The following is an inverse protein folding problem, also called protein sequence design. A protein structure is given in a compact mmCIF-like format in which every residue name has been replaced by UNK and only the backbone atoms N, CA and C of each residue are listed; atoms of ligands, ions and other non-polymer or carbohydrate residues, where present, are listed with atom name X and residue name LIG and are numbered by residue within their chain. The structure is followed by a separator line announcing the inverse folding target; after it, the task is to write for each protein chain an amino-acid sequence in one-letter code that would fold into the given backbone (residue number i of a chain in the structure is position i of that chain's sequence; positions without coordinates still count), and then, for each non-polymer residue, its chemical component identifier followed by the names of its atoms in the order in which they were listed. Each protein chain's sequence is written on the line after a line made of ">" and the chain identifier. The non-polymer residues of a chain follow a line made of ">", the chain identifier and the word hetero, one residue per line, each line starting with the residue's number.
data_IF_347443318714
#
_entry.id   IF_347443318714
#
_cell.length_a   1.000
_cell.length_b   1.000
_cell.length_c   1.000
_cell.angle_alpha   90.00
_cell.angle_beta   90.00
_cell.angle_gamma   90.00
#
_symmetry.space_group_name_H-M   'P 1'
#
loop_
_entity.id
_entity.type
_entity.pdbx_description
1 polymer ?
#
# COMPACT_ATOMS: atom_id res chain seq x y z
N UNK A 1 -15.87 12.32 14.66
CA UNK A 1 -14.99 11.90 14.11
C UNK A 1 -15.19 11.26 12.62
N UNK A 2 -14.49 10.86 11.92
CA UNK A 2 -13.90 10.28 10.41
C UNK A 2 -14.23 8.86 10.54
N UNK A 3 -15.67 8.38 9.68
CA UNK A 3 -15.44 6.52 9.89
C UNK A 3 -14.46 6.60 9.02
N UNK A 4 -13.47 5.54 8.98
CA UNK A 4 -12.86 4.93 8.01
C UNK A 4 -12.50 3.28 7.32
N UNK A 5 -13.21 2.98 6.40
CA UNK A 5 -13.60 1.34 6.48
C UNK A 5 -11.70 1.28 5.31
N UNK A 6 -11.50 -0.01 5.71
CA UNK A 6 -10.29 -0.89 4.87
C UNK A 6 -10.98 -1.87 4.61
N UNK A 7 -10.46 -2.00 3.64
CA UNK A 7 -10.83 -3.29 2.79
C UNK A 7 -9.34 -3.78 2.85
N UNK A 8 -8.78 -5.24 3.06
CA UNK A 8 -7.51 -5.44 2.64
C UNK A 8 -6.49 -4.92 3.85
N UNK A 9 -7.32 -4.76 5.25
CA UNK A 9 -6.73 -4.50 6.22
C UNK A 9 -5.65 -5.40 6.79
N UNK A 10 -5.31 -6.63 6.47
CA UNK A 10 -4.64 -7.50 7.07
C UNK A 10 -3.02 -7.57 6.24
N UNK A 11 -3.00 -6.60 5.33
CA UNK A 11 -1.90 -6.37 4.26
C UNK A 11 -1.41 -5.31 4.72
N UNK A 12 0.35 -5.33 4.05
CA UNK A 12 0.77 -4.12 5.01
C UNK A 12 0.64 -2.53 4.85
N UNK A 13 0.14 -2.21 3.65
CA UNK A 13 -0.36 -0.99 3.62
C UNK A 13 -1.83 -0.44 4.58
N UNK A 14 -2.83 -1.52 4.46
CA UNK A 14 -3.90 -1.59 5.13
C UNK A 14 -3.67 -1.62 7.03
N UNK A 15 -2.76 -2.24 7.26
CA UNK A 15 -2.61 -2.42 8.72
C UNK A 15 -1.68 -1.26 8.84
N UNK A 16 -0.50 -0.25 7.91
CA UNK A 16 -0.02 0.90 8.63
C UNK A 16 -1.21 2.02 8.22
N UNK A 17 -1.95 2.28 7.32
CA UNK A 17 -3.12 2.77 7.63
C UNK A 17 -4.15 2.46 8.92
N UNK A 18 -4.48 1.48 9.17
CA UNK A 18 -5.19 1.06 10.25
C UNK A 18 -4.80 1.42 11.15
N UNK A 19 -3.37 1.54 11.77
CA UNK A 19 -2.46 1.75 13.01
C UNK A 19 -2.63 3.21 13.26
N UNK A 20 -2.23 4.33 12.06
CA UNK A 20 -2.73 5.27 12.11
C UNK A 20 -4.04 6.18 12.50
N UNK A 21 -4.89 5.00 11.70
CA UNK A 21 -6.68 5.84 12.07
C UNK A 21 -6.66 5.86 13.63
N UNK A 22 -6.78 4.87 14.41
CA UNK A 22 -6.50 3.71 15.32
C UNK A 22 -6.04 5.21 16.30
N UNK A 23 -4.50 5.48 16.26
CA UNK A 23 -3.79 6.35 16.68
C UNK A 23 -4.04 8.15 16.72
N UNK A 24 -5.26 8.56 15.93
CA UNK A 24 -5.90 9.90 15.80
C UNK A 24 -7.58 9.67 16.22
N UNK A 25 -7.41 11.29 17.30
CA UNK A 25 -8.60 11.29 17.87
C UNK A 25 -9.60 11.61 17.08
N UNK A 26 -9.48 12.36 15.90
CA UNK A 26 -10.97 12.55 14.73
C UNK A 26 -11.10 11.50 14.16
N UNK A 27 -10.22 10.38 13.79
CA UNK A 27 -10.78 9.46 13.08
C UNK A 27 -11.48 7.85 13.72
N UNK A 28 -12.14 7.17 13.29
CA UNK A 28 -12.55 5.88 13.79
C UNK A 28 -12.34 5.03 12.75
N UNK A 29 -11.94 4.03 12.87
CA UNK A 29 -11.79 2.53 11.94
C UNK A 29 -12.89 1.73 12.10
N UNK A 30 -13.54 1.46 10.69
CA UNK A 30 -14.65 0.76 10.87
C UNK A 30 -14.36 -0.79 10.45
N UNK A 31 -14.43 -1.81 11.50
CA UNK A 31 -14.01 -2.78 11.09
C UNK A 31 -14.39 -3.82 9.77
N UNK A 32 -13.81 -4.36 9.03
CA UNK A 32 -14.13 -5.32 8.03
C UNK A 32 -13.30 -6.34 7.92
N UNK A 33 -14.18 -7.75 7.41
CA UNK A 33 -13.69 -8.99 8.02
C UNK A 33 -13.69 -9.27 5.56
N UNK A 34 -12.65 -10.37 5.58
CA UNK A 34 -12.37 -10.50 4.17
C UNK A 34 -13.24 -11.52 3.55
N UNK A 35 -14.37 -11.99 4.71
CA UNK A 35 -15.48 -12.70 4.35
C UNK A 35 -16.69 -12.29 3.58
N UNK A 36 -16.76 -10.75 4.07
CA UNK A 36 -17.79 -9.93 3.65
C UNK A 36 -17.58 -9.57 2.60
N UNK A 37 -16.92 -10.17 1.56
CA UNK A 37 -16.87 -10.04 0.12
C UNK A 37 -18.07 -10.76 -0.53
N UNK A 38 -17.65 -12.31 0.14
CA UNK A 38 -19.21 -12.89 -0.20
C UNK A 38 -20.47 -13.04 1.09
N UNK A 39 -20.68 -12.08 1.58
CA UNK A 39 -21.86 -11.60 2.57
C UNK A 39 -22.57 -10.05 1.87
N UNK A 40 -23.24 -10.33 1.04
CA UNK A 40 -23.28 -9.21 0.40
C UNK A 40 -24.42 -7.77 1.12
N UNK A 41 -25.19 -8.74 2.34
CA UNK A 41 -25.78 -7.71 3.97
C UNK A 41 -24.43 -7.58 4.61
N UNK A 42 -23.52 -8.03 4.71
CA UNK A 42 -22.38 -7.41 5.57
C UNK A 42 -21.59 -6.66 4.81
N UNK A 43 -21.47 -6.48 3.71
CA UNK A 43 -20.79 -5.59 2.51
C UNK A 43 -21.20 -4.20 2.83
N UNK A 44 -22.73 -4.32 2.78
CA UNK A 44 -23.56 -3.09 2.98
C UNK A 44 -23.49 -2.33 3.93
N UNK A 45 -23.85 -3.08 5.09
CA UNK A 45 -23.34 -2.89 6.89
C UNK A 45 -22.29 -1.81 6.85
N UNK A 46 -21.26 -2.63 6.62
CA UNK A 46 -19.54 -2.31 6.02
C UNK A 46 -19.42 -0.65 5.49
N UNK A 47 -20.55 -0.69 4.34
CA UNK A 47 -20.49 0.45 3.85
C UNK A 47 -21.21 1.83 4.12
N UNK A 48 -22.60 1.35 5.20
CA UNK A 48 -23.55 2.41 5.15
C UNK A 48 -22.55 2.46 6.67
N UNK A 49 -21.82 2.28 7.41
CA UNK A 49 -21.12 3.24 8.92
C UNK A 49 -20.14 3.50 8.40
N UNK A 50 -19.95 3.73 6.88
CA UNK A 50 -18.19 4.49 6.47
C UNK A 50 -18.40 5.95 6.54
N UNK A 51 -17.76 7.20 6.41
CA UNK A 51 -17.55 8.29 5.76
C UNK A 51 -16.40 8.34 4.49
N UNK A 52 -15.52 7.47 4.46
CA UNK A 52 -14.70 6.27 3.34
C UNK A 52 -14.23 5.62 3.85
N UNK A 53 -13.75 4.87 2.66
CA UNK A 53 -13.28 3.83 2.11
C UNK A 53 -11.90 3.65 1.23
N UNK A 54 -11.38 2.78 2.28
CA UNK A 54 -9.86 3.01 1.14
C UNK A 54 -9.97 1.16 0.69
N UNK A 55 -9.92 1.32 -0.24
CA UNK A 55 -10.04 -0.47 -1.29
C UNK A 55 -8.54 -0.46 -1.34
N UNK A 56 -7.73 -1.43 -0.37
CA UNK A 56 -6.86 -2.40 -0.86
C UNK A 56 -6.72 -3.83 -0.90
N UNK A 57 -7.80 -4.33 -1.20
CA UNK A 57 -8.22 -5.96 -1.12
C UNK A 57 -8.05 -5.99 -2.54
N UNK A 58 -6.72 -6.55 -3.05
CA UNK A 58 -5.84 -6.80 -4.24
C UNK A 58 -5.24 -8.43 -3.84
N UNK A 59 -4.51 -8.99 -4.90
CA UNK A 59 -3.75 -10.23 -4.68
C UNK A 59 -2.69 -8.94 -5.57
N UNK A 60 -1.42 -9.27 -5.59
CA UNK A 60 -0.74 -8.85 -6.93
C UNK A 60 0.21 -9.59 -7.28
N UNK A 61 0.44 -10.85 -6.98
CA UNK A 61 0.99 -11.80 -7.38
C UNK A 61 0.19 -13.25 -7.64
N UNK A 62 -0.01 -14.32 -8.38
CA UNK A 62 -0.72 -15.43 -8.70
C UNK A 62 -0.01 -16.11 -9.87
N UNK A 63 0.33 -17.40 -9.98
CA UNK A 63 0.84 -18.02 -11.16
C UNK A 63 -0.20 -17.83 -12.39
N UNK A 64 -1.58 -17.69 -12.12
CA UNK A 64 -2.63 -17.41 -12.92
C UNK A 64 -3.02 -16.43 -12.96
N UNK A 65 -2.37 -15.27 -14.31
CA UNK A 65 -2.77 -14.16 -14.33
C UNK A 65 -4.00 -13.85 -14.93
N UNK A 66 -4.88 -14.67 -15.53
CA UNK A 66 -6.46 -14.61 -15.25
C UNK A 66 -6.99 -14.58 -14.19
N UNK A 67 -6.64 -15.76 -13.10
CA UNK A 67 -7.24 -15.78 -11.96
C UNK A 67 -7.08 -14.07 -11.09
N UNK A 68 -5.95 -13.75 -11.03
CA UNK A 68 -5.36 -12.79 -10.30
C UNK A 68 -6.28 -11.71 -10.80
N UNK A 69 -6.25 -11.17 -12.13
CA UNK A 69 -7.41 -10.13 -12.90
C UNK A 69 -8.61 -10.30 -12.29
N UNK A 70 -9.28 -11.41 -12.80
CA UNK A 70 -10.55 -11.38 -12.21
C UNK A 70 -10.68 -11.31 -10.77
N UNK A 71 -10.17 -11.83 -9.78
CA UNK A 71 -10.26 -11.95 -8.30
C UNK A 71 -10.15 -10.06 -7.73
N UNK A 72 -9.24 -9.40 -8.63
CA UNK A 72 -8.58 -7.67 -8.45
C UNK A 72 -10.35 -6.95 -8.89
N UNK A 73 -10.58 -7.34 -9.86
CA UNK A 73 -11.98 -7.11 -10.29
C UNK A 73 -13.34 -7.22 -9.52
N UNK A 74 -13.77 -8.92 -9.66
CA UNK A 74 -14.63 -8.85 -8.72
C UNK A 74 -14.50 -8.67 -7.05
N UNK A 75 -13.51 -8.45 -6.80
CA UNK A 75 -13.15 -7.52 -5.20
C UNK A 75 -14.26 -6.00 -5.54
N UNK A 76 -13.62 -5.91 -6.26
CA UNK A 76 -14.17 -4.10 -6.29
C UNK A 76 -15.60 -3.97 -6.87
N UNK A 77 -15.59 -5.23 -7.91
CA UNK A 77 -17.62 -5.26 -8.13
C UNK A 77 -18.16 -5.74 -6.92
N UNK A 78 -17.84 -5.71 -6.39
CA UNK A 78 -18.70 -6.21 -4.94
C UNK A 78 -18.81 -5.37 -4.49
N UNK A 79 -17.51 -4.59 -3.71
CA UNK A 79 -17.51 -3.22 -2.85
C UNK A 79 -18.19 -2.30 -3.62
N UNK A 80 -18.22 -2.60 -4.95
CA UNK A 80 -19.28 -1.04 -5.46
C UNK A 80 -20.47 -1.33 -5.89
N UNK A 81 -20.78 -2.50 -5.90
CA UNK A 81 -22.39 -2.85 -5.96
C UNK A 81 -22.91 -2.91 -4.14
N UNK A 82 -22.06 -2.73 -3.53
CA UNK A 82 -22.22 -2.33 -1.70
C UNK A 82 -22.87 -1.06 -1.89
N UNK A 83 -21.91 -0.41 -2.37
CA UNK A 83 -21.95 1.15 -2.57
C UNK A 83 -22.88 2.12 -3.34
N UNK A 84 -23.35 1.66 -4.35
CA UNK A 84 -24.17 2.01 -4.69
C UNK A 84 -25.79 1.69 -4.42
N UNK A 85 -26.35 0.51 -3.96
CA UNK A 85 -27.04 -0.52 -2.99
C UNK A 85 -27.74 0.52 -1.79
N UNK A 86 -26.13 0.86 -1.05
CA UNK A 86 -26.55 1.55 0.29
C UNK A 86 -26.41 2.73 0.08
N UNK A 87 -26.33 3.34 -1.48
CA UNK A 87 -26.52 4.82 -2.08
C UNK A 87 -25.77 6.07 -1.27
N UNK A 88 -24.55 5.14 -0.97
CA UNK A 88 -23.27 5.84 -0.39
C UNK A 88 -22.49 7.26 -1.30
N UNK A 89 -22.54 8.28 0.20
CA UNK A 89 -22.29 9.43 -0.62
C UNK A 89 -21.07 10.07 0.01
N UNK A 90 -20.06 9.10 0.85
CA UNK A 90 -18.80 9.42 0.95
C UNK A 90 -17.94 9.07 -0.09
N UNK A 91 -16.17 9.13 0.40
CA UNK A 91 -15.35 8.37 -0.27
C UNK A 91 -14.76 7.29 -0.52
N UNK A 92 -14.78 6.46 -1.63
CA UNK A 92 -14.37 5.26 -2.06
C UNK A 92 -12.82 5.64 -2.70
N UNK A 93 -12.15 5.05 -2.23
CA UNK A 93 -10.59 5.44 -2.90
C UNK A 93 -9.83 3.86 -2.81
N UNK A 94 -9.09 3.69 -3.81
CA UNK A 94 -8.99 2.82 -4.77
C UNK A 94 -7.05 2.90 -4.45
N UNK A 95 -7.23 1.56 -4.08
CA UNK A 95 -4.85 1.50 -4.31
C UNK A 95 -4.80 1.25 -5.75
N UNK A 96 -3.76 1.86 -6.56
CA UNK A 96 -3.60 1.48 -7.67
C UNK A 96 -1.86 1.39 -7.84
N UNK A 97 -1.30 1.65 -8.95
CA UNK A 97 0.24 2.30 -9.06
C UNK A 97 0.33 2.99 -9.55
N UNK A 98 1.52 3.51 -10.10
CA UNK A 98 2.39 4.53 -10.77
C UNK A 98 2.63 3.83 -12.06
N UNK A 99 2.58 2.08 -12.08
CA UNK A 99 3.21 1.57 -13.60
C UNK A 99 1.72 0.72 -13.63
N UNK A 100 0.67 1.22 -13.85
CA UNK A 100 -0.79 0.75 -14.17
C UNK A 100 -0.86 0.85 -15.59
N UNK A 101 -0.03 1.17 -16.78
CA UNK A 101 0.35 1.35 -17.66
C UNK A 101 1.25 0.01 -18.46
N UNK A 102 1.33 -0.72 -17.62
CA UNK A 102 2.24 -2.20 -17.51
C UNK A 102 1.12 -3.07 -18.49
N UNK A 103 1.87 -3.88 -19.20
CA UNK A 103 1.17 -5.14 -19.80
C UNK A 103 0.49 -6.23 -18.70
N UNK A 104 1.27 -6.26 -17.56
CA UNK A 104 0.78 -7.35 -17.11
C UNK A 104 -0.84 -7.50 -16.59
N UNK A 105 -0.99 -8.64 -16.17
CA UNK A 105 -2.54 -8.63 -15.68
C UNK A 105 -2.92 -7.68 -14.43
N UNK A 106 -1.96 -7.92 -13.23
CA UNK A 106 -1.74 -6.66 -11.97
C UNK A 106 -2.30 -5.41 -12.95
N UNK A 107 -1.21 -5.05 -13.69
CA UNK A 107 -0.96 -3.72 -14.09
C UNK A 107 -2.93 -3.45 -14.81
N UNK A 108 -3.34 -4.28 -15.57
CA UNK A 108 -4.37 -4.08 -15.91
C UNK A 108 -5.98 -4.47 -15.33
N UNK A 109 -5.52 -4.60 -14.05
CA UNK A 109 -6.52 -4.83 -13.14
C UNK A 109 -6.59 -3.68 -12.44
N UNK A 110 -5.36 -2.65 -11.79
CA UNK A 110 -5.52 -1.68 -11.49
C UNK A 110 -5.96 -0.69 -12.59
N UNK A 111 -5.97 -1.05 -13.78
CA UNK A 111 -6.50 0.32 -14.87
C UNK A 111 -7.80 0.14 -14.85
N UNK A 112 -8.40 -0.79 -15.07
CA UNK A 112 -9.95 -1.32 -15.50
C UNK A 112 -10.57 -1.25 -14.24
N UNK A 113 -9.83 -1.78 -13.10
CA UNK A 113 -10.58 -1.54 -11.80
C UNK A 113 -10.80 0.37 -11.87
N UNK A 114 -9.43 0.71 -12.13
CA UNK A 114 -9.47 2.53 -11.51
C UNK A 114 -10.77 2.65 -12.72
N UNK A 115 -10.72 2.63 -13.75
CA UNK A 115 -12.31 2.99 -15.07
C UNK A 115 -13.34 2.53 -14.60
N UNK A 116 -13.74 1.67 -13.84
CA UNK A 116 -15.03 1.00 -13.48
C UNK A 116 -15.13 1.83 -12.11
N UNK A 117 -14.19 2.31 -11.31
CA UNK A 117 -14.34 3.14 -9.89
C UNK A 117 -15.05 4.08 -10.30
N UNK A 118 -14.34 5.08 -11.26
CA UNK A 118 -14.83 6.31 -11.89
C UNK A 118 -16.01 6.80 -12.62
N UNK A 119 -16.67 5.39 -13.10
CA UNK A 119 -17.71 5.32 -13.70
C UNK A 119 -18.47 5.31 -12.76
N UNK A 120 -18.69 4.26 -12.36
CA UNK A 120 -19.58 4.16 -10.95
C UNK A 120 -19.57 5.73 -10.24
N UNK A 121 -18.76 5.80 -9.50
CA UNK A 121 -18.78 7.37 -8.87
C UNK A 121 -19.41 8.23 -9.61
N UNK A 122 -19.63 8.19 -10.91
CA UNK A 122 -20.55 9.24 -11.87
C UNK A 122 -21.67 8.95 -11.88
N UNK A 123 -22.10 7.89 -12.18
CA UNK A 123 -23.17 7.23 -11.95
C UNK A 123 -24.09 7.70 -11.11
N UNK A 124 -23.21 7.05 -9.42
CA UNK A 124 -23.80 7.20 -8.33
C UNK A 124 -23.81 8.36 -7.33
N UNK A 125 -23.41 9.39 -7.61
CA UNK A 125 -22.99 10.43 -7.37
C UNK A 125 -22.23 10.55 -5.69
N UNK A 126 -21.23 10.00 -5.64
CA UNK A 126 -19.90 9.61 -4.48
C UNK A 126 -18.90 10.23 -5.02
N UNK A 127 -17.96 10.40 -3.95
CA UNK A 127 -16.37 11.24 -4.37
C UNK A 127 -15.73 9.43 -4.62
N UNK A 128 -15.09 9.96 -5.48
CA UNK A 128 -13.99 8.69 -5.88
C UNK A 128 -12.62 9.34 -5.40
N UNK A 129 -11.39 8.49 -5.36
CA UNK A 129 -10.07 8.61 -5.80
C UNK A 129 -9.36 7.32 -6.33
N UNK A 130 -8.40 7.43 -7.22
CA UNK A 130 -7.34 6.72 -7.54
C UNK A 130 -5.86 6.50 -7.21
N UNK A 131 -5.67 5.90 -6.27
CA UNK A 131 -4.18 5.81 -5.35
C UNK A 131 -3.19 5.58 -5.96
N UNK A 132 -2.60 6.22 -6.76
CA UNK A 132 -1.27 5.79 -7.18
C UNK A 132 0.04 5.73 -6.56
N UNK A 133 0.20 4.36 -5.82
CA UNK A 133 1.42 4.35 -5.29
C UNK A 133 2.55 3.56 -6.22
N UNK A 134 3.63 4.45 -5.34
CA UNK A 134 4.56 4.26 -6.01
C UNK A 134 5.52 2.85 -5.24
N UNK A 135 6.85 2.72 -5.57
CA UNK A 135 7.25 1.20 -5.27
C UNK A 135 7.07 1.37 -3.34
N UNK A 136 6.37 1.13 -2.65
CA UNK A 136 6.32 1.01 -1.53
C UNK A 136 7.41 -0.30 -0.64
N UNK A 137 8.43 0.51 0.06
CA UNK A 137 8.93 -0.44 1.20
C UNK A 137 8.46 0.05 2.62
N UNK A 138 8.59 -1.21 3.41
CA UNK A 138 8.32 -1.03 4.86
C UNK A 138 9.05 -2.20 5.41
N UNK A 139 9.02 -1.92 6.90
CA UNK A 139 9.27 -3.53 7.81
C UNK A 139 8.35 -4.63 7.91
N UNK A 140 8.75 -5.87 7.91
CA UNK A 140 8.16 -6.71 7.67
C UNK A 140 7.51 -7.28 5.82
N UNK A 141 7.93 -6.39 4.93
CA UNK A 141 7.41 -6.79 3.89
C UNK A 141 8.29 -8.51 3.53
N UNK A 142 7.45 -9.52 2.86
CA UNK A 142 7.74 -10.67 1.98
C UNK A 142 9.08 -10.60 1.00
N UNK A 143 10.52 -10.91 1.13
CA UNK A 143 11.39 -11.28 0.54
C UNK A 143 10.92 -11.90 -0.49
N UNK A 144 11.21 -11.70 -1.64
CA UNK A 144 11.27 -12.52 -3.36
C UNK A 144 9.95 -12.00 -3.84
N UNK A 145 9.22 -11.43 -2.93
CA UNK A 145 7.45 -10.73 -3.27
C UNK A 145 7.67 -9.54 -4.28
N UNK A 146 7.37 -8.30 -3.60
CA UNK A 146 7.17 -7.81 -4.84
C UNK A 146 8.05 -6.62 -4.56
N UNK A 147 8.81 -6.92 -3.22
CA UNK A 147 9.83 -5.12 -3.27
C UNK A 147 11.18 -5.63 -3.34
N UNK A 148 12.33 -5.17 -4.32
CA UNK A 148 13.64 -5.36 -4.08
C UNK A 148 14.16 -5.28 -2.56
N UNK A 149 13.69 -4.33 -1.82
CA UNK A 149 14.13 -3.49 -0.69
C UNK A 149 13.72 -4.08 -0.06
N UNK A 150 12.94 -5.20 0.19
CA UNK A 150 12.70 -6.35 1.01
C UNK A 150 13.41 -7.44 1.04
N UNK A 151 13.78 -7.58 -0.61
CA UNK A 151 14.65 -9.14 -0.84
C UNK A 151 15.88 -9.08 -0.38
N UNK A 152 16.41 -7.33 -0.67
CA UNK A 152 17.60 -6.90 -0.60
C UNK A 152 18.03 -6.69 0.99
N UNK A 153 17.39 -6.22 1.80
CA UNK A 153 17.08 -6.39 3.19
C UNK A 153 17.32 -7.51 4.18
N UNK A 154 16.69 -8.76 3.55
CA UNK A 154 16.62 -10.25 3.80
C UNK A 154 18.06 -10.82 3.80
N UNK A 155 18.20 -10.71 2.20
CA UNK A 155 19.35 -11.03 2.23
C UNK A 155 20.72 -10.38 2.84
N UNK A 156 20.97 -9.04 2.89
CA UNK A 156 21.64 -8.44 3.27
C UNK A 156 21.73 -9.03 4.94
N UNK A 157 21.07 -8.69 5.58
CA UNK A 157 20.82 -9.15 7.18
C UNK A 157 21.31 -10.61 7.20
N UNK A 158 20.81 -11.91 6.41
CA UNK A 158 21.19 -12.56 6.34
C UNK A 158 22.77 -13.61 6.20
N UNK A 159 23.70 -12.18 6.03
CA UNK A 159 24.83 -11.83 4.81
C UNK A 159 24.85 -12.79 3.71
N UNK A 160 23.84 -13.01 2.70
CA UNK A 160 24.15 -13.52 2.05
C UNK A 160 23.86 -12.23 0.66
N UNK A 161 24.86 -12.81 -0.53
CA UNK A 161 25.21 -11.86 -1.75
C UNK A 161 23.93 -11.16 -2.58
N UNK A 162 23.56 -10.33 -2.50
CA UNK A 162 22.47 -9.76 -3.54
C UNK A 162 23.13 -9.47 -4.75
N UNK A 163 22.39 -10.35 -6.21
CA UNK A 163 23.03 -10.38 -7.21
C UNK A 163 22.26 -9.23 -7.71
N UNK A 164 22.70 -8.59 -8.63
CA UNK A 164 22.41 -7.57 -9.58
C UNK A 164 21.75 -8.07 -10.77
N UNK A 165 20.62 -8.21 -11.20
CA UNK A 165 20.97 -8.88 -12.68
C UNK A 165 20.39 -7.60 -14.05
N UNK A 166 20.63 -6.13 -13.29
CA UNK A 166 20.50 -5.49 -13.95
C UNK A 166 20.36 -3.70 -13.14
N UNK A 167 21.20 -3.06 -12.90
CA UNK A 167 21.26 -1.81 -12.13
C UNK A 167 20.36 -0.72 -12.92
N UNK A 168 19.03 -1.34 -12.86
CA UNK A 168 18.05 -0.33 -13.03
C UNK A 168 17.36 0.99 -12.45
N UNK A 169 17.27 2.03 -12.70
CA UNK A 169 16.88 3.05 -12.03
C UNK A 169 15.23 2.46 -10.96
N UNK A 170 15.54 2.74 -9.82
CA UNK A 170 14.06 2.43 -8.63
C UNK A 170 13.51 4.12 -8.63
N UNK A 171 12.61 4.14 -8.49
CA UNK A 171 11.41 5.11 -7.56
C UNK A 171 10.52 4.33 -6.33
N UNK A 172 11.48 4.92 -5.25
CA UNK A 172 10.83 3.99 -3.86
C UNK A 172 10.47 5.35 -2.96
N UNK A 173 9.29 5.07 -2.23
CA UNK A 173 8.52 5.78 -1.56
C UNK A 173 8.29 4.72 -0.35
N UNK A 174 8.47 5.55 1.04
CA UNK A 174 8.44 4.42 2.16
C UNK A 174 6.61 4.37 2.39
N UNK A 175 6.13 3.02 2.80
CA UNK A 175 4.83 2.74 3.13
C UNK A 175 4.73 3.90 4.09
N UNK A 176 5.15 3.69 5.07
CA UNK A 176 4.65 5.09 6.08
C UNK A 176 4.38 6.67 5.47
N UNK A 177 5.12 7.28 5.30
CA UNK A 177 5.24 7.97 4.51
C UNK A 177 4.03 8.47 3.31
N UNK A 178 3.83 7.11 2.75
CA UNK A 178 2.43 7.06 1.50
C UNK A 178 1.51 7.42 2.31
N UNK A 179 1.21 6.68 3.57
CA UNK A 179 -0.29 6.68 4.65
C UNK A 179 0.41 7.79 5.17
N UNK A 180 1.05 8.59 5.54
CA UNK A 180 1.07 10.28 5.90
C UNK A 180 0.03 11.14 5.33
N UNK A 181 0.62 10.97 4.18
CA UNK A 181 0.01 12.06 3.25
C UNK A 181 -1.50 11.47 2.99
N UNK A 182 -1.71 10.21 2.96
CA UNK A 182 -2.78 9.66 2.91
C UNK A 182 -3.85 10.27 4.14
N UNK A 183 -3.54 10.15 5.38
CA UNK A 183 -4.20 10.14 6.66
C UNK A 183 -4.50 12.39 6.59
N UNK A 184 -3.57 12.73 5.87
CA UNK A 184 -3.46 14.05 5.85
C UNK A 184 -4.98 14.62 4.88
N UNK A 185 -4.68 13.75 3.94
CA UNK A 185 -6.64 13.91 2.74
C UNK A 185 -7.47 13.74 3.62
N UNK A 186 -7.74 12.50 4.39
CA UNK A 186 -8.94 12.30 5.17
C UNK A 186 -8.90 13.11 5.90
N UNK A 187 -8.12 13.38 7.09
CA UNK A 187 -7.70 14.58 7.89
C UNK A 187 -8.91 15.64 7.46
N UNK A 188 -8.59 16.53 6.02
CA UNK A 188 -8.75 17.45 5.56
C UNK A 188 -10.03 17.28 4.72
N UNK A 189 -10.56 16.21 4.37
CA UNK A 189 -11.82 15.49 4.12
C UNK A 189 -12.25 15.85 2.31
N UNK A 190 -10.78 16.05 2.06
CA UNK A 190 -10.87 16.39 0.40
C UNK A 190 -9.64 15.44 0.26
N UNK A 191 -10.04 14.74 -1.32
CA UNK A 191 -9.22 13.91 -2.22
C UNK A 191 -9.00 14.60 -3.72
N UNK A 192 -8.00 14.74 -4.24
CA UNK A 192 -8.19 14.79 -5.75
C UNK A 192 -8.89 13.33 -6.53
N UNK A 193 -9.25 13.43 -7.40
CA UNK A 193 -10.01 11.94 -8.39
C UNK A 193 -8.87 11.08 -8.76
N UNK A 194 -7.45 11.70 -8.53
CA UNK A 194 -6.29 11.09 -8.85
C UNK A 194 -5.14 11.73 -8.08
N UNK A 195 -4.87 10.77 -6.89
CA UNK A 195 -3.59 11.46 -5.92
C UNK A 195 -2.77 10.55 -6.55
N UNK A 196 -1.29 11.18 -6.77
CA UNK A 196 -0.05 10.80 -6.46
C UNK A 196 0.84 11.16 -4.98
N UNK A 197 1.90 10.09 -4.49
CA UNK A 197 2.76 10.86 -3.54
C UNK A 197 3.75 11.44 -3.95
N UNK A 198 3.83 12.30 -2.94
CA UNK A 198 5.37 13.08 -3.15
C UNK A 198 6.86 12.28 -2.46
N UNK A 199 7.86 13.08 -2.80
CA UNK A 199 9.35 12.63 -2.00
C UNK A 199 9.65 11.28 -2.23
N UNK A 200 9.46 10.88 -3.45
CA UNK A 200 9.97 9.28 -3.48
C UNK A 200 11.47 9.25 -4.22
N UNK A 201 12.27 9.07 -3.87
CA UNK A 201 13.85 8.94 -3.81
C UNK A 201 13.90 7.91 -5.39
N UNK A 202 14.66 8.41 -5.63
CA UNK A 202 15.85 8.09 -7.18
C UNK A 202 16.41 7.17 -6.85
N UNK A 203 16.72 6.30 -6.91
CA UNK A 203 18.61 5.79 -6.88
C UNK A 203 18.30 4.17 -7.82
N UNK A 204 19.85 3.77 -8.08
CA UNK A 204 20.18 3.06 -8.78
C UNK A 204 19.81 1.00 -7.63
N UNK A 205 19.47 0.60 -8.50
CA UNK A 205 19.76 -1.04 -7.38
C UNK A 205 21.07 -0.95 -6.82
N UNK A 206 22.14 -0.61 -7.70
CA UNK A 206 23.31 -1.00 -6.59
C UNK A 206 23.53 0.22 -5.57
N UNK A 207 23.47 1.32 -5.74
CA UNK A 207 23.09 2.63 -4.72
C UNK A 207 22.08 2.29 -3.36
N UNK A 208 20.82 1.34 -3.88
CA UNK A 208 20.23 0.53 -2.73
C UNK A 208 21.12 -0.32 -2.07
N UNK A 209 21.61 -1.24 -3.08
CA UNK A 209 22.64 -2.21 -1.97
C UNK A 209 23.93 -1.65 -0.95
N UNK A 210 24.25 -0.78 -1.61
CA UNK A 210 25.67 0.04 -0.70
C UNK A 210 24.75 0.55 0.33
N UNK A 211 23.97 1.60 0.26
CA UNK A 211 22.97 1.87 1.30
C UNK A 211 22.84 1.25 2.45
N UNK A 212 21.82 -0.25 1.90
CA UNK A 212 21.71 -1.25 2.78
C UNK A 212 22.92 -1.68 3.49
N UNK A 213 24.03 -2.24 3.09
CA UNK A 213 25.61 -2.90 3.48
C UNK A 213 26.11 -1.82 4.37
N UNK A 214 26.03 -0.44 4.40
CA UNK A 214 26.71 0.84 5.12
C UNK A 214 25.50 0.25 6.45
N UNK A 215 23.91 0.52 6.29
CA UNK A 215 23.45 0.58 7.51
C UNK A 215 23.61 -0.64 7.94
N UNK A 216 23.72 -1.78 7.67
CA UNK A 216 24.00 -3.41 8.47
C UNK A 216 25.10 -3.41 9.53
N UNK A 217 26.34 -2.71 8.85
CA UNK A 217 27.63 -2.44 9.50
C UNK A 217 27.43 -1.65 10.81
N UNK A 218 26.68 -0.52 10.63
CA UNK A 218 26.09 0.29 11.60
C UNK A 218 25.82 -0.45 12.74
N UNK A 219 24.65 -1.20 12.32
CA UNK A 219 23.65 -2.14 13.23
C UNK A 219 24.33 -3.21 14.09
N UNK A 220 25.44 -3.86 13.32
CA UNK A 220 26.45 -5.05 13.90
C UNK A 220 26.93 -4.56 14.80
N UNK A 221 27.96 -3.30 14.71
CA UNK A 221 28.64 -2.47 15.33
C UNK A 221 27.67 -1.79 16.47
N UNK A 222 26.05 -2.19 16.74
CA UNK A 222 25.33 -1.55 17.69
C UNK A 222 25.73 0.05 17.77
N UNK A 223 25.83 0.27 16.67
CA UNK A 223 25.95 2.16 15.84
C UNK A 223 24.38 2.16 15.12
N UNK A 224 23.64 4.18 15.72
CA UNK A 224 22.63 4.64 14.89
C UNK A 224 23.14 4.98 14.19
N UNK A 225 23.08 4.97 12.73
CA UNK A 225 23.84 5.73 11.86
C UNK A 225 23.13 7.56 12.02
N UNK A 226 23.33 8.63 11.74
CA UNK A 226 23.34 9.66 11.46
C UNK A 226 22.43 9.83 9.91
N UNK A 227 21.50 10.10 9.82
CA UNK A 227 20.54 10.24 8.53
C UNK A 227 19.74 11.77 8.17
N UNK A 228 19.93 11.60 7.19
CA UNK A 228 20.27 12.83 6.71
C UNK A 228 18.83 13.17 5.74
N UNK A 229 17.55 12.37 5.94
CA UNK A 229 16.47 12.35 4.85
C UNK A 229 15.71 11.16 5.75
N UNK A 230 14.10 11.37 5.57
CA UNK A 230 12.96 10.36 6.48
C UNK A 230 13.22 9.24 5.43
N UNK A 231 13.97 9.14 4.22
CA UNK A 231 14.03 8.24 3.71
C UNK A 231 14.78 7.17 3.93
N UNK A 232 16.05 7.80 4.36
CA UNK A 232 17.12 6.95 4.86
C UNK A 232 17.17 6.29 6.58
N UNK A 233 16.13 6.89 6.91
CA UNK A 233 15.63 6.68 8.68
C UNK A 233 14.19 5.20 8.16
N UNK A 234 13.81 5.26 7.43
CA UNK A 234 12.24 4.61 7.28
C UNK A 234 13.01 3.44 6.48
N UNK A 235 14.04 3.44 5.59
CA UNK A 235 14.78 2.41 4.69
C UNK A 235 16.02 1.66 5.93
N UNK A 236 16.49 2.47 6.66
CA UNK A 236 17.38 1.85 7.86
C UNK A 236 16.17 0.84 8.88
N UNK A 237 15.35 1.40 9.25
CA UNK A 237 13.95 0.58 9.95
C UNK A 237 13.53 -0.75 9.63
N UNK A 238 13.17 -0.75 7.70
CA UNK A 238 13.11 -1.46 7.16
C UNK A 238 14.12 -2.44 7.42
N UNK A 239 15.59 -2.56 7.43
CA UNK A 239 16.60 -3.09 7.24
C UNK A 239 16.34 -3.76 8.83
N UNK A 240 16.29 -3.14 9.60
CA UNK A 240 16.93 -3.26 10.92
C UNK A 240 15.56 -4.49 11.90
N UNK A 241 14.56 -4.42 10.82
CA UNK A 241 13.47 -5.71 11.12
C UNK A 241 13.88 -7.05 10.75
N UNK A 242 14.82 -6.73 9.59
CA UNK A 242 15.49 -7.91 9.29
C UNK A 242 16.36 -8.58 10.19
N UNK A 243 16.86 -8.06 10.59
CA UNK A 243 17.96 -8.07 11.57
C UNK A 243 17.68 -8.25 13.17
N UNK A 244 16.43 -8.70 13.44
CA UNK A 244 16.26 -8.56 14.98
C UNK A 244 16.81 -10.37 14.88
N UNK A 245 17.45 -10.37 15.84
CA UNK A 245 18.15 -11.71 16.58
C UNK A 245 19.57 -11.95 15.98
N UNK A 246 20.05 -10.78 15.24
CA UNK A 246 21.51 -10.71 15.22
C UNK A 246 22.36 -9.75 16.02
N UNK A 247 21.71 -9.46 16.65
CA UNK A 247 22.12 -8.18 17.72
C UNK A 247 21.93 -8.97 19.35
N UNK A 248 21.36 -9.75 19.49
CA UNK A 248 21.04 -10.05 21.20
C UNK A 248 22.43 -10.79 21.58
#
# INVERSE_FOLDING_TARGET
>A
MIRVGITGNTGCLGMMLAARIRGNRETNLIAFERSWFNEPEMLQHFVAHCDWIIHFAAISRDGDGERLYQTNMRLLEQLLAAVTTTQFSGVVALASTTRYAGKLPYHKSKRDGAALLLKTATENAFRSSVLLFENAFAPGGLPDYNSVVSTFCANIAAGIECKIDSDAQLTLLSAAEQMDQLMEKILAGNIPVTMTFKGAVHLSVSELKEKLEIMRTAILNKQIPRFETRFEYELYTTLRAYCAGLTD
#
